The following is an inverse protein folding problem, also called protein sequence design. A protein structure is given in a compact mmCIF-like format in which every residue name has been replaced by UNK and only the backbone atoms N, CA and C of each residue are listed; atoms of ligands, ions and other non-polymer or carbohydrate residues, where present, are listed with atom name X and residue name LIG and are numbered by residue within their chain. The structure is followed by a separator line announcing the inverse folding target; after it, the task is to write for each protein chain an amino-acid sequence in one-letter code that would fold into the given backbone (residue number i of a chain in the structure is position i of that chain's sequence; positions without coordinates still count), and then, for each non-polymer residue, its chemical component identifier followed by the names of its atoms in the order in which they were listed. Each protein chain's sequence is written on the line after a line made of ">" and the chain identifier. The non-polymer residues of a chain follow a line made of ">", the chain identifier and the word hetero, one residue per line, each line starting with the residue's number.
data_IF_605787455370
#
_entry.id   IF_605787455370
#
_cell.length_a   1.000
_cell.length_b   1.000
_cell.length_c   1.000
_cell.angle_alpha   90.00
_cell.angle_beta   90.00
_cell.angle_gamma   90.00
#
_symmetry.space_group_name_H-M   'P 1'
#
loop_
_entity.id
_entity.type
_entity.pdbx_description
1 polymer ?
#
# COMPACT_ATOMS: atom_id res chain seq x y z
N UNK A 1 4.33 -3.64 1.21
CA UNK A 1 5.47 -3.49 2.10
C UNK A 1 6.42 -3.41 1.18
N UNK A 2 5.97 -2.12 -0.31
CA UNK A 2 6.89 -1.28 -0.90
C UNK A 2 7.38 -0.10 -0.10
N UNK A 3 5.97 0.41 0.53
CA UNK A 3 6.12 1.39 1.29
C UNK A 3 7.32 1.47 2.40
N UNK A 4 8.04 0.45 3.10
CA UNK A 4 8.70 0.35 4.12
C UNK A 4 10.48 0.12 3.20
N UNK A 5 10.38 0.14 1.99
CA UNK A 5 11.70 0.23 1.14
C UNK A 5 12.04 1.46 0.82
N UNK A 6 10.95 2.44 0.99
CA UNK A 6 11.70 3.83 0.66
C UNK A 6 12.58 4.73 1.73
N UNK A 7 12.02 3.85 3.03
CA UNK A 7 12.85 3.94 4.61
C UNK A 7 14.31 3.70 4.49
N UNK A 8 14.53 3.34 4.12
CA UNK A 8 15.95 2.43 3.96
C UNK A 8 16.90 2.79 2.71
N UNK A 9 16.89 3.80 2.16
CA UNK A 9 18.31 4.18 1.66
C UNK A 9 18.34 5.32 2.30
N UNK A 10 19.55 5.57 2.99
CA UNK A 10 19.50 6.42 4.02
C UNK A 10 20.56 7.55 3.87
N UNK A 11 19.82 8.17 2.81
CA UNK A 11 20.79 9.55 2.06
C UNK A 11 19.35 10.36 1.63
N UNK A 12 18.23 10.02 0.61
CA UNK A 12 17.19 11.03 0.11
C UNK A 12 15.79 11.20 1.29
N UNK A 13 15.64 12.14 1.12
CA UNK A 13 14.77 12.92 2.29
C UNK A 13 13.64 13.02 1.24
N UNK A 14 12.49 12.08 1.57
CA UNK A 14 11.46 11.84 0.91
C UNK A 14 10.99 13.27 0.17
N UNK A 15 10.68 14.22 1.57
CA UNK A 15 10.65 15.36 0.91
C UNK A 15 11.27 16.02 -0.66
N UNK A 16 12.59 15.43 -0.36
CA UNK A 16 13.58 15.60 -1.90
C UNK A 16 12.91 14.84 -3.45
N UNK A 17 12.05 14.02 -3.41
CA UNK A 17 11.37 13.69 -4.31
C UNK A 17 10.27 15.29 -4.85
N UNK A 18 10.87 14.91 -6.50
CA UNK A 18 9.83 16.29 -6.90
C UNK A 18 8.27 15.78 -7.02
N UNK A 19 8.28 14.53 -7.07
CA UNK A 19 6.45 14.05 -6.97
C UNK A 19 6.27 13.99 -5.73
N UNK A 20 7.08 14.14 -4.59
CA UNK A 20 6.14 14.57 -3.03
C UNK A 20 6.14 15.56 -2.90
N UNK A 21 6.74 17.19 -3.53
CA UNK A 21 6.50 17.72 -3.46
C UNK A 21 5.42 19.09 -3.95
N UNK A 22 5.23 18.16 -5.07
CA UNK A 22 3.84 18.51 -5.58
C UNK A 22 2.31 17.62 -5.18
N UNK A 23 2.62 16.88 -4.35
CA UNK A 23 1.48 16.29 -3.62
C UNK A 23 1.76 16.34 -1.90
N UNK A 24 1.69 17.68 -0.90
CA UNK A 24 2.49 17.37 -0.17
C UNK A 24 1.17 16.98 0.89
N UNK A 25 -0.12 16.89 0.80
CA UNK A 25 -1.31 16.59 1.87
C UNK A 25 -1.21 14.81 1.53
N UNK A 26 -0.58 14.16 0.17
CA UNK A 26 -0.94 12.94 -0.04
C UNK A 26 -0.24 11.64 0.77
N UNK A 27 1.26 12.51 0.84
CA UNK A 27 2.62 11.62 1.44
C UNK A 27 3.25 12.39 2.85
N UNK A 28 2.06 12.51 3.84
CA UNK A 28 2.27 12.81 5.14
C UNK A 28 2.90 11.92 5.66
N UNK A 29 3.81 11.54 6.85
CA UNK A 29 4.86 10.36 6.44
C UNK A 29 3.90 9.18 7.24
N UNK A 30 2.96 9.16 7.33
CA UNK A 30 1.78 8.37 7.94
C UNK A 30 0.82 7.58 7.31
N UNK A 31 1.44 7.37 6.52
CA UNK A 31 0.57 6.39 5.07
C UNK A 31 0.74 5.21 6.26
N UNK A 32 -0.53 5.06 6.63
CA UNK A 32 -1.62 4.00 7.53
C UNK A 32 -1.53 2.69 6.44
N UNK A 33 -0.66 1.64 7.30
CA UNK A 33 -1.23 0.09 6.70
C UNK A 33 -2.30 0.11 6.76
N UNK A 34 -3.28 0.49 7.03
CA UNK A 34 -4.96 1.01 7.14
C UNK A 34 -5.14 1.13 5.84
N UNK A 35 -6.42 0.90 5.06
CA UNK A 35 -6.53 1.87 4.13
C UNK A 35 -7.85 2.53 4.20
N UNK A 36 -7.58 4.23 3.22
CA UNK A 36 -7.61 5.10 3.68
C UNK A 36 -9.09 5.05 4.20
N UNK A 37 -9.42 6.14 5.44
CA UNK A 37 -11.33 6.28 5.03
C UNK A 37 -11.92 6.20 4.27
N UNK A 38 -12.99 5.43 4.10
CA UNK A 38 -13.38 5.38 2.82
C UNK A 38 -14.95 6.26 3.06
N UNK A 39 -15.26 7.33 2.46
CA UNK A 39 -16.56 7.81 2.73
C UNK A 39 -17.80 6.84 2.69
N UNK A 40 -17.90 5.75 2.47
CA UNK A 40 -19.01 4.47 2.05
C UNK A 40 -18.27 3.30 2.20
N UNK A 41 -19.07 2.52 3.29
CA UNK A 41 -18.73 1.28 2.98
C UNK A 41 -18.91 0.63 2.10
N UNK A 42 -18.16 -0.28 1.43
CA UNK A 42 -18.09 -1.08 0.38
C UNK A 42 -17.86 -2.86 0.35
N UNK A 43 -18.85 -3.26 -0.52
CA UNK A 43 -19.34 -4.75 -0.56
C UNK A 43 -18.31 -5.18 -1.91
N UNK A 44 -17.77 -6.75 -2.07
CA UNK A 44 -17.38 -6.93 -3.38
C UNK A 44 -18.34 -8.05 -3.75
N UNK A 45 -19.26 -7.73 -4.68
CA UNK A 45 -20.54 -8.73 -5.09
C UNK A 45 -19.88 -9.61 -6.00
N UNK A 46 -20.37 -10.69 -5.70
CA UNK A 46 -19.81 -11.94 -6.34
C UNK A 46 -20.52 -12.53 -7.61
N UNK A 47 -20.46 -13.23 -8.63
CA UNK A 47 -21.38 -13.72 -9.11
C UNK A 47 -21.90 -14.65 -8.82
N UNK A 48 -23.29 -14.99 -8.85
CA UNK A 48 -23.94 -16.87 -8.05
C UNK A 48 -23.04 -17.51 -8.76
N UNK A 49 -22.77 -18.41 -7.84
CA UNK A 49 -22.10 -19.93 -7.54
C UNK A 49 -20.85 -19.80 -7.57
N UNK A 50 -19.78 -18.69 -7.25
CA UNK A 50 -18.52 -18.68 -7.03
C UNK A 50 -18.64 -19.25 -5.31
N UNK A 51 -17.28 -20.31 -5.90
CA UNK A 51 -17.09 -20.32 -4.40
C UNK A 51 -15.67 -19.93 -3.77
N UNK A 52 -15.42 -20.27 -2.94
CA UNK A 52 -14.00 -19.53 -2.10
C UNK A 52 -12.56 -20.70 -2.84
N UNK A 53 -11.82 -19.95 -2.41
CA UNK A 53 -10.75 -20.69 -3.13
C UNK A 53 -9.25 -20.45 -2.49
N UNK A 54 -8.35 -21.32 -1.84
CA UNK A 54 -7.17 -21.54 -1.13
C UNK A 54 -6.18 -22.04 -1.83
N UNK A 55 -5.05 -20.85 -1.90
CA UNK A 55 -3.64 -21.08 -2.33
C UNK A 55 -2.61 -21.19 -1.09
N UNK A 56 -1.40 -21.76 -1.11
CA UNK A 56 -0.58 -21.63 -0.50
C UNK A 56 0.56 -20.65 -0.82
N UNK A 57 0.72 -19.65 0.29
CA UNK A 57 1.76 -18.19 -0.17
C UNK A 57 2.98 -18.99 -1.24
N UNK A 58 3.27 -18.03 -1.81
CA UNK A 58 4.34 -18.36 -2.98
C UNK A 58 6.01 -18.31 -1.90
N UNK A 59 6.87 -19.07 -2.19
CA UNK A 59 8.16 -18.51 -1.49
C UNK A 59 8.86 -17.40 -1.61
N UNK A 60 8.93 -16.39 -1.09
CA UNK A 60 9.32 -15.25 -1.51
C UNK A 60 11.02 -15.64 -1.35
N UNK A 61 11.93 -15.21 -2.00
CA UNK A 61 13.29 -15.22 -1.80
C UNK A 61 13.47 -14.58 -0.28
N UNK A 62 14.64 -14.34 0.35
CA UNK A 62 15.28 -13.37 1.43
C UNK A 62 16.13 -12.59 1.11
N UNK A 63 16.58 -12.49 -0.34
CA UNK A 63 17.85 -11.76 -0.68
C UNK A 63 17.40 -10.58 -0.98
#
# INVERSE_FOLDING_TARGET
>A
AVFASLKLESGVKMEELPVVFEFPDVFLGDVSDVPPEREVEFSIDLVPCTSPISMAPYRMSTS
#
